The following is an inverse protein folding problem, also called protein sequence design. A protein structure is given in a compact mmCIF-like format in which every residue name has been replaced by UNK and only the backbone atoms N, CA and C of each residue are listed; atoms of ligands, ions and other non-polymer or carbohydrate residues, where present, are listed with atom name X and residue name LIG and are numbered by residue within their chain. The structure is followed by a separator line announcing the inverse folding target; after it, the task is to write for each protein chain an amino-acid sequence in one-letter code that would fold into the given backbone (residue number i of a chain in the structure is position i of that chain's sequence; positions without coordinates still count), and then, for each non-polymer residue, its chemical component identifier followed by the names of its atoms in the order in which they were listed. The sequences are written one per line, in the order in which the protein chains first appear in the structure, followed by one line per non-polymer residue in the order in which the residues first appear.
data_IF_225394400979
#
_entry.id   IF_225394400979
#
_cell.length_a   1.000
_cell.length_b   1.000
_cell.length_c   1.000
_cell.angle_alpha   90.00
_cell.angle_beta   90.00
_cell.angle_gamma   90.00
#
_symmetry.space_group_name_H-M   'P 1'
#
loop_
_entity.id
_entity.type
_entity.pdbx_description
1 polymer ?
#
# COMPACT_ATOMS: atom_id res chain seq x y z
N UNK A 1 35.18 59.64 6.69
CA UNK A 1 34.30 58.62 6.18
C UNK A 1 33.42 57.46 6.67
N UNK A 2 31.75 57.99 7.26
CA UNK A 2 31.35 56.45 8.53
C UNK A 2 30.82 55.63 7.11
N UNK A 3 31.60 53.84 7.11
CA UNK A 3 30.81 52.97 6.64
C UNK A 3 29.98 52.62 7.34
N UNK A 4 28.80 52.70 6.40
CA UNK A 4 27.12 52.35 7.17
C UNK A 4 27.22 50.47 6.22
N UNK A 5 26.95 50.09 7.42
CA UNK A 5 26.53 48.77 7.44
C UNK A 5 25.30 47.89 7.05
N UNK A 6 24.92 47.54 5.81
CA UNK A 6 24.05 47.65 5.69
C UNK A 6 23.46 45.68 5.89
N UNK A 7 22.72 45.72 7.32
CA UNK A 7 22.39 45.01 7.31
C UNK A 7 21.57 43.91 6.78
N UNK A 8 21.44 42.92 5.76
CA UNK A 8 20.04 42.56 4.53
C UNK A 8 19.69 41.52 5.79
N UNK A 9 18.72 41.56 6.30
CA UNK A 9 17.84 40.74 7.11
C UNK A 9 17.25 39.74 5.87
N UNK A 10 17.70 38.99 5.39
CA UNK A 10 17.04 37.55 5.02
C UNK A 10 16.09 37.40 5.22
N UNK A 11 14.71 37.33 5.34
CA UNK A 11 13.71 36.63 5.99
C UNK A 11 13.74 34.92 5.85
N UNK A 12 13.84 34.13 6.84
CA UNK A 12 14.17 32.53 6.83
C UNK A 12 12.77 32.19 6.85
N UNK A 13 12.15 32.11 5.98
CA UNK A 13 10.67 31.21 5.59
C UNK A 13 11.17 30.31 6.05
N UNK A 14 11.17 29.36 7.55
CA UNK A 14 11.13 28.35 7.13
C UNK A 14 9.58 27.60 7.45
N UNK A 15 9.74 26.72 6.00
CA UNK A 15 8.73 25.57 5.65
C UNK A 15 8.63 24.88 6.56
N UNK A 16 7.63 25.44 7.89
CA UNK A 16 7.36 24.06 8.66
C UNK A 16 6.77 22.86 8.11
N UNK A 17 7.22 21.99 7.92
CA UNK A 17 7.02 20.77 7.12
C UNK A 17 5.69 20.06 7.96
N UNK A 18 4.26 19.61 7.59
CA UNK A 18 3.46 19.38 8.37
C UNK A 18 4.03 18.11 8.71
N UNK A 19 3.47 18.14 10.28
CA UNK A 19 3.63 16.74 10.97
C UNK A 19 3.00 15.15 10.34
N UNK A 20 3.87 14.60 10.64
CA UNK A 20 2.77 13.27 10.23
C UNK A 20 2.04 12.59 10.92
N UNK A 21 0.53 12.46 10.34
CA UNK A 21 -0.42 12.51 11.37
C UNK A 21 -0.77 10.34 11.12
N UNK A 22 -1.43 9.96 12.03
CA UNK A 22 -1.92 8.32 11.87
C UNK A 22 -2.66 8.80 10.71
N UNK A 23 -3.78 9.62 10.74
CA UNK A 23 -4.63 9.36 9.56
C UNK A 23 -3.92 9.94 8.19
N UNK A 24 -3.09 10.07 8.37
CA UNK A 24 -2.26 10.45 6.56
C UNK A 24 -1.64 8.90 6.23
N UNK A 25 -1.16 8.24 7.25
CA UNK A 25 -0.24 7.08 7.72
C UNK A 25 -1.62 5.79 6.73
N UNK A 26 -2.95 5.65 7.70
CA UNK A 26 -4.11 5.14 7.70
C UNK A 26 -4.34 5.39 5.52
N UNK A 27 -4.61 6.75 5.34
CA UNK A 27 -5.19 6.81 4.14
C UNK A 27 -4.44 6.95 2.45
N UNK A 28 -2.79 7.11 3.43
CA UNK A 28 -1.68 6.80 2.39
C UNK A 28 -1.72 4.71 2.17
N UNK A 29 -2.17 4.24 3.04
CA UNK A 29 -1.82 2.88 2.62
C UNK A 29 -3.37 1.92 2.51
N UNK A 30 -4.37 3.21 2.65
CA UNK A 30 -5.74 2.42 1.84
C UNK A 30 -5.23 2.91 0.00
N UNK A 31 -5.12 3.94 -0.16
CA UNK A 31 -4.84 4.59 -1.55
C UNK A 31 -3.71 3.18 -2.22
N UNK A 32 -2.81 2.42 -1.41
CA UNK A 32 -2.14 1.43 -1.99
C UNK A 32 -2.59 0.72 -2.25
N UNK A 33 -3.80 0.30 -1.14
CA UNK A 33 -4.68 -1.24 -1.59
C UNK A 33 -5.74 -1.12 -2.17
N UNK A 34 -6.47 0.55 -2.41
CA UNK A 34 -7.06 0.58 -3.23
C UNK A 34 -6.81 0.72 -4.91
N UNK A 35 -5.33 0.91 -4.97
CA UNK A 35 -4.27 0.81 -6.54
C UNK A 35 -3.93 -0.79 -6.71
N UNK A 36 -4.33 -1.63 -5.75
CA UNK A 36 -4.10 -3.03 -5.80
C UNK A 36 -5.99 -3.75 -6.16
N UNK A 37 -6.87 -2.79 -6.38
CA UNK A 37 -8.03 -3.01 -6.70
C UNK A 37 -7.86 -3.39 -7.97
N UNK A 38 -8.55 -4.38 -8.36
CA UNK A 38 -8.49 -4.97 -10.12
C UNK A 38 -9.46 -4.08 -10.87
N UNK A 39 -9.99 -3.16 -10.06
CA UNK A 39 -10.62 -1.98 -10.84
C UNK A 39 -10.44 -0.80 -11.49
N UNK A 40 -9.33 -1.08 -10.21
CA UNK A 40 -8.48 0.30 -9.78
C UNK A 40 -7.02 -0.27 -10.59
N UNK A 41 -6.72 -1.08 -11.15
CA UNK A 41 -5.13 -1.75 -11.49
C UNK A 41 -4.53 -0.80 -11.94
N UNK A 42 -3.24 -0.03 -11.60
CA UNK A 42 -2.61 0.48 -12.31
C UNK A 42 -1.35 0.40 -12.14
N UNK A 43 -0.01 -0.15 -12.23
CA UNK A 43 1.51 -0.44 -11.65
C UNK A 43 2.06 0.88 -12.06
N UNK A 44 2.00 1.80 -13.18
CA UNK A 44 2.08 3.27 -12.86
C UNK A 44 1.72 4.23 -11.43
N UNK A 45 0.57 3.56 -10.85
CA UNK A 45 -0.20 4.75 -9.86
C UNK A 45 0.49 3.87 -8.27
N UNK A 46 0.49 2.04 -8.54
CA UNK A 46 1.54 1.74 -7.52
C UNK A 46 3.15 2.25 -7.01
N UNK A 47 3.27 2.47 -8.53
CA UNK A 47 4.76 3.37 -8.17
C UNK A 47 5.19 4.43 -7.68
N UNK A 48 4.03 5.16 -7.44
CA UNK A 48 4.06 6.48 -7.14
C UNK A 48 3.63 6.13 -5.64
N UNK A 49 2.96 4.93 -5.17
CA UNK A 49 2.94 4.91 -3.50
C UNK A 49 4.12 4.76 -3.04
N UNK A 50 5.14 3.91 -3.82
CA UNK A 50 6.10 3.22 -3.04
C UNK A 50 7.67 3.87 -3.13
N UNK A 51 8.58 3.89 -2.66
CA UNK A 51 10.11 4.14 -3.13
C UNK A 51 10.69 3.12 -4.07
N UNK A 52 11.78 3.91 -4.52
CA UNK A 52 12.15 2.97 -5.96
C UNK A 52 13.07 1.89 -5.71
N UNK A 53 13.33 1.68 -4.39
CA UNK A 53 13.84 0.76 -3.54
C UNK A 53 12.97 -0.57 -2.48
N UNK A 54 11.40 0.08 -2.79
CA UNK A 54 10.68 -1.03 -2.26
C UNK A 54 10.68 -2.58 -2.09
N UNK A 55 10.38 -3.01 -1.30
CA UNK A 55 10.11 -4.19 -0.82
C UNK A 55 9.22 -4.66 -0.40
N UNK A 56 8.00 -5.83 -0.71
CA UNK A 56 7.55 -6.28 -0.04
C UNK A 56 7.88 -8.50 0.39
N UNK A 57 7.52 -8.81 1.57
CA UNK A 57 7.92 -9.88 1.85
C UNK A 57 6.64 -10.20 1.96
N UNK A 58 6.24 -11.16 0.85
CA UNK A 58 4.54 -12.29 0.77
C UNK A 58 4.58 -13.83 0.51
N UNK A 59 4.78 -14.85 1.22
CA UNK A 59 4.35 -16.30 0.60
C UNK A 59 5.37 -16.67 1.00
N UNK A 60 6.57 -15.98 1.74
CA UNK A 60 7.89 -16.45 2.05
C UNK A 60 9.21 -15.96 1.25
N UNK A 61 8.87 -15.22 0.02
CA UNK A 61 10.12 -14.52 -0.99
C UNK A 61 9.59 -13.15 -0.49
N UNK A 62 10.85 -12.45 -1.25
CA UNK A 62 10.93 -11.40 -1.13
C UNK A 62 10.80 -10.86 -2.62
N UNK A 63 9.88 -10.45 -3.10
CA UNK A 63 10.08 -9.41 -4.29
C UNK A 63 9.95 -7.49 -4.07
N UNK A 64 10.53 -7.17 -5.16
CA UNK A 64 10.52 -5.59 -5.62
C UNK A 64 8.91 -5.16 -6.40
N UNK A 65 8.53 -3.83 -6.04
CA UNK A 65 7.02 -3.76 -6.82
C UNK A 65 6.90 -4.90 -8.28
N UNK A 66 8.04 -4.45 -9.24
CA UNK A 66 7.36 -5.60 -10.07
C UNK A 66 7.50 -6.59 -10.60
N UNK A 67 8.73 -7.00 -9.57
CA UNK A 67 8.60 -8.59 -9.50
C UNK A 67 7.10 -8.99 -9.00
N UNK A 68 6.68 -8.24 -8.01
CA UNK A 68 5.20 -8.50 -6.96
C UNK A 68 3.97 -8.57 -8.05
N UNK A 69 4.11 -7.51 -8.73
CA UNK A 69 3.00 -6.78 -9.49
C UNK A 69 2.77 -8.49 -11.15
N UNK A 70 4.36 -8.74 -11.23
CA UNK A 70 4.51 -9.52 -12.31
C UNK A 70 4.05 -11.16 -11.82
N UNK A 71 4.11 -11.42 -10.44
CA UNK A 71 3.62 -12.67 -9.40
C UNK A 71 1.96 -12.52 -9.76
N UNK A 72 1.59 -12.21 -9.18
CA UNK A 72 -0.32 -11.95 -9.05
C UNK A 72 -0.37 -11.54 -10.49
N UNK A 73 -0.26 -10.65 -11.50
CA UNK A 73 -0.33 -10.94 -13.01
C UNK A 73 -0.08 -12.86 -13.80
N UNK A 74 0.92 -13.31 -13.11
CA UNK A 74 0.89 -14.42 -13.74
C UNK A 74 -0.22 -15.34 -13.30
N UNK A 75 -0.97 -14.98 -11.75
CA UNK A 75 -1.55 -15.98 -11.07
C UNK A 75 -3.32 -15.70 -11.77
N UNK A 76 -3.09 -14.88 -12.66
CA UNK A 76 -4.25 -14.53 -13.07
C UNK A 76 -5.13 -13.32 -12.77
N UNK A 77 -4.20 -12.58 -11.77
CA UNK A 77 -5.55 -11.34 -11.41
C UNK A 77 -5.86 -10.25 -12.09
N UNK A 78 -5.45 -9.87 -13.30
CA UNK A 78 -5.71 -9.27 -14.48
C UNK A 78 -7.63 -9.74 -15.18
N UNK A 79 -7.84 -11.02 -15.00
CA UNK A 79 -9.03 -12.21 -15.37
C UNK A 79 -10.03 -12.26 -13.95
N UNK A 80 -9.58 -11.36 -12.89
CA UNK A 80 -10.38 -11.56 -11.55
C UNK A 80 -12.19 -10.63 -11.54
N UNK A 81 -13.20 -10.99 -11.19
CA UNK A 81 -14.32 -10.58 -11.02
C UNK A 81 -13.83 -9.59 -10.35
N UNK A 82 -13.39 -9.00 -9.34
CA UNK A 82 -13.41 -8.29 -8.42
C UNK A 82 -12.62 -8.75 -7.04
N UNK A 83 -11.92 -7.21 -6.30
CA UNK A 83 -11.16 -7.63 -5.38
C UNK A 83 -11.55 -6.67 -4.19
N UNK A 84 -11.40 -6.78 -3.23
CA UNK A 84 -12.05 -5.59 -1.67
C UNK A 84 -11.10 -6.27 -1.20
N UNK A 85 -10.75 -5.06 -0.10
CA UNK A 85 -9.28 -4.79 1.03
C UNK A 85 -10.21 -4.01 2.05
N UNK A 86 -9.98 -4.82 3.36
CA UNK A 86 -10.70 -4.45 4.77
C UNK A 86 -9.46 -4.28 5.48
N UNK A 87 -8.87 -2.75 5.71
CA UNK A 87 -7.66 -2.90 6.74
C UNK A 87 -8.29 -2.19 8.26
N UNK A 88 -7.61 -3.08 9.14
CA UNK A 88 -8.25 -2.72 10.68
C UNK A 88 -7.38 -2.70 11.83
N UNK A 89 -7.48 -2.55 13.16
CA UNK A 89 -6.72 -2.84 14.07
C UNK A 89 -5.58 -2.18 13.82
N UNK A 90 -5.07 -0.98 13.16
CA UNK A 90 -3.99 -0.07 13.41
C UNK A 90 -3.12 -0.23 14.60
N UNK A 91 -1.84 -0.26 14.76
CA UNK A 91 -0.75 0.27 15.70
C UNK A 91 0.27 0.80 14.79
N UNK A 92 0.32 2.57 15.02
CA UNK A 92 1.07 3.35 14.12
C UNK A 92 2.26 3.69 15.13
N UNK A 93 3.64 3.99 14.70
CA UNK A 93 4.08 4.60 15.21
C UNK A 93 4.80 5.83 14.75
N UNK A 94 5.23 6.91 15.14
CA UNK A 94 5.48 8.14 13.72
C UNK A 94 6.48 8.52 14.63
N UNK A 95 7.41 8.69 14.06
CA UNK A 95 8.88 9.73 13.64
C UNK A 95 8.83 10.89 12.99
N UNK A 96 9.70 11.82 12.56
CA UNK A 96 9.53 13.06 12.14
C UNK A 96 9.06 12.93 10.23
N UNK A 97 9.45 12.16 10.16
CA UNK A 97 9.82 11.56 8.37
C UNK A 97 9.65 10.56 8.52
N UNK A 98 8.91 9.33 9.14
CA UNK A 98 8.69 8.06 9.06
C UNK A 98 7.82 7.79 9.66
N UNK A 99 7.00 6.44 9.30
CA UNK A 99 5.84 5.56 10.50
C UNK A 99 6.12 4.45 10.09
N UNK A 100 6.14 3.58 11.25
CA UNK A 100 5.81 2.37 11.28
C UNK A 100 4.50 1.79 11.58
N UNK A 101 3.73 0.96 11.21
CA UNK A 101 2.13 0.34 11.00
C UNK A 101 2.20 -1.14 11.22
N UNK A 102 1.30 -1.76 12.13
CA UNK A 102 0.81 -3.11 11.64
C UNK A 102 -0.50 -2.94 11.83
N UNK A 103 -1.05 -4.00 11.02
CA UNK A 103 -2.95 -3.69 11.61
C UNK A 103 -3.08 -5.40 10.70
N UNK A 104 -4.75 -5.80 10.87
CA UNK A 104 -5.08 -6.43 10.04
C UNK A 104 -5.60 -6.06 8.27
N UNK A 105 -5.36 -7.27 7.30
CA UNK A 105 -5.92 -6.69 6.19
C UNK A 105 -6.78 -7.92 5.92
N UNK A 106 -7.98 -7.75 5.15
CA UNK A 106 -9.18 -8.88 4.76
C UNK A 106 -9.30 -8.32 3.53
N UNK A 107 -8.48 -9.72 3.05
CA UNK A 107 -8.57 -9.56 1.10
C UNK A 107 -10.45 -10.72 1.02
N UNK A 108 -11.15 -9.92 0.46
CA UNK A 108 -11.92 -10.66 -0.41
C UNK A 108 -11.95 -10.86 -1.93
N UNK A 109 -11.76 -11.88 -2.89
CA UNK A 109 -11.78 -12.02 -3.94
C UNK A 109 -12.93 -12.77 -4.77
N UNK A 110 -13.32 -12.12 -5.98
CA UNK A 110 -14.28 -13.09 -6.41
C UNK A 110 -13.22 -13.42 -8.28
N UNK A 111 -13.35 -14.76 -8.31
CA UNK A 111 -12.28 -14.98 -9.38
C UNK A 111 -12.64 -16.34 -10.39
N UNK A 112 -12.50 -16.30 -11.76
CA UNK A 112 -12.85 -17.70 -12.00
C UNK A 112 -11.97 -18.87 -11.75
N UNK A 113 -12.56 -20.08 -11.60
CA UNK A 113 -11.66 -21.07 -11.06
C UNK A 113 -10.91 -21.72 -12.20
N UNK A 114 -9.78 -22.07 -12.15
CA UNK A 114 -8.92 -22.37 -13.07
C UNK A 114 -9.21 -23.41 -14.06
N UNK A 115 -9.81 -24.47 -12.84
CA UNK A 115 -10.26 -25.79 -13.71
C UNK A 115 -11.33 -25.64 -14.50
N UNK A 116 -12.35 -24.57 -13.92
CA UNK A 116 -13.39 -24.42 -14.94
C UNK A 116 -14.02 -23.40 -14.82
N UNK A 117 -13.65 -22.24 -15.66
CA UNK A 117 -13.81 -21.04 -15.91
C UNK A 117 -15.19 -20.30 -15.85
N UNK A 118 -16.03 -21.27 -15.90
CA UNK A 118 -17.22 -20.96 -16.20
C UNK A 118 -17.90 -20.59 -14.43
N UNK A 119 -16.92 -21.58 -13.78
CA UNK A 119 -17.34 -21.56 -12.21
C UNK A 119 -16.87 -20.06 -11.75
N UNK A 120 -17.21 -19.24 -10.91
CA UNK A 120 -16.55 -18.50 -10.07
C UNK A 120 -16.37 -18.39 -8.62
N UNK A 121 -15.32 -18.44 -7.91
CA UNK A 121 -14.69 -19.10 -6.78
C UNK A 121 -14.69 -17.59 -5.73
N UNK A 122 -15.33 -17.50 -4.69
CA UNK A 122 -14.95 -16.70 -3.64
C UNK A 122 -13.52 -17.42 -2.63
N UNK A 123 -12.85 -15.98 -2.51
CA UNK A 123 -11.85 -15.93 -1.56
C UNK A 123 -11.56 -15.24 -0.56
N UNK A 124 -11.90 -15.53 0.65
CA UNK A 124 -11.64 -14.90 1.50
C UNK A 124 -9.88 -15.01 1.82
N UNK A 125 -9.22 -14.18 2.68
CA UNK A 125 -8.18 -14.20 3.13
C UNK A 125 -7.68 -12.90 4.15
N UNK A 126 -6.66 -13.49 5.11
CA UNK A 126 -6.52 -12.32 6.24
C UNK A 126 -4.77 -12.82 6.26
N UNK A 127 -4.42 -11.03 6.67
CA UNK A 127 -2.88 -11.60 7.17
C UNK A 127 -2.92 -10.30 8.09
N UNK A 128 -1.69 -10.73 8.97
CA UNK A 128 -1.18 -9.41 9.78
C UNK A 128 0.23 -9.22 8.51
N UNK A 129 -0.03 -7.57 8.74
CA UNK A 129 0.94 -6.66 8.19
C UNK A 129 1.76 -5.89 8.80
N UNK A 130 2.79 -5.71 8.17
CA UNK A 130 3.71 -4.74 9.06
C UNK A 130 4.30 -3.68 7.42
N UNK A 131 3.88 -2.82 7.98
CA UNK A 131 4.47 -1.86 7.07
C UNK A 131 5.31 -0.54 7.47
N UNK A 132 6.40 -0.01 6.56
CA UNK A 132 7.31 1.05 6.89
C UNK A 132 7.06 2.13 5.87
N UNK A 133 5.92 3.41 6.32
CA UNK A 133 6.12 4.40 5.24
C UNK A 133 7.26 5.58 5.73
N UNK A 134 8.11 5.82 4.75
CA UNK A 134 9.17 7.52 4.59
C UNK A 134 8.46 8.36 4.09
N UNK A 135 8.62 9.66 4.52
CA UNK A 135 8.44 10.94 3.45
C UNK A 135 9.51 11.57 2.59
N UNK A 136 9.05 11.44 1.21
CA UNK A 136 10.18 11.96 0.09
C UNK A 136 9.33 13.11 -0.55
N UNK A 137 10.31 14.20 -0.07
CA UNK A 137 10.04 15.68 0.01
C UNK A 137 8.70 15.87 0.46
N UNK A 138 7.75 16.29 -0.38
CA UNK A 138 5.96 16.39 -0.16
C UNK A 138 5.03 15.16 0.10
N UNK A 139 5.44 13.76 -0.26
CA UNK A 139 4.62 12.72 -0.85
C UNK A 139 5.08 11.64 0.03
N UNK A 140 3.91 11.03 0.63
CA UNK A 140 4.09 9.45 1.34
C UNK A 140 4.63 8.59 0.65
N UNK A 141 5.79 7.78 1.08
CA UNK A 141 6.12 6.39 0.28
C UNK A 141 6.20 4.96 1.20
N UNK A 142 5.69 4.12 0.57
CA UNK A 142 6.03 2.95 1.52
C UNK A 142 7.13 2.38 0.73
N UNK A 143 8.13 1.86 2.19
CA UNK A 143 9.67 1.50 2.05
C UNK A 143 9.20 0.08 1.40
N UNK A 144 8.84 -0.32 2.77
CA UNK A 144 8.64 -1.94 3.24
C UNK A 144 7.54 -2.51 3.32
N UNK A 145 7.12 -3.59 2.93
CA UNK A 145 5.57 -4.58 3.38
C UNK A 145 6.17 -5.56 4.37
N UNK A 146 5.45 -6.00 5.06
CA UNK A 146 5.84 -7.66 5.13
C UNK A 146 4.30 -8.43 5.42
N UNK A 147 3.91 -9.39 4.20
CA UNK A 147 2.70 -9.76 4.55
C UNK A 147 2.36 -11.14 5.03
N UNK A 148 2.20 -11.53 6.40
CA UNK A 148 1.72 -12.95 6.86
C UNK A 148 0.32 -13.51 6.86
N UNK A 149 0.06 -14.43 5.97
CA UNK A 149 -1.07 -15.15 5.64
C UNK A 149 -1.28 -15.73 6.87
N UNK A 150 -2.55 -15.77 7.85
CA UNK A 150 -2.90 -16.33 8.77
C UNK A 150 -4.21 -17.11 8.64
N UNK A 151 -5.39 -16.99 7.39
CA UNK A 151 -6.09 -17.31 7.26
C UNK A 151 -6.74 -17.41 5.18
N UNK A 152 -6.93 -18.42 5.00
CA UNK A 152 -7.42 -18.72 3.56
C UNK A 152 -8.78 -19.38 3.45
N UNK A 153 -9.73 -19.15 3.00
CA UNK A 153 -10.87 -20.39 2.80
C UNK A 153 -11.78 -19.62 1.10
N UNK A 154 -11.65 -20.40 0.51
CA UNK A 154 -11.98 -20.65 -0.91
C UNK A 154 -13.75 -21.44 -0.89
N UNK A 155 -14.28 -20.89 -1.21
CA UNK A 155 -15.73 -21.58 -2.00
C UNK A 155 -16.63 -21.33 -3.38
N UNK A 156 -17.52 -21.68 -3.73
CA UNK A 156 -18.21 -21.77 -4.94
C UNK A 156 -19.24 -19.94 -4.47
N UNK A 157 -18.82 -19.35 -5.59
CA UNK A 157 -19.34 -18.49 -5.82
C UNK A 157 -20.71 -18.09 -6.35
N UNK A 158 -22.43 -17.93 -5.84
CA UNK A 158 -23.42 -17.71 -6.00
C UNK A 158 -23.64 -16.56 -6.22
N UNK A 159 -24.07 -15.95 -7.43
CA UNK A 159 -24.19 -14.95 -8.08
C UNK A 159 -25.60 -14.69 -7.07
N UNK A 160 -26.05 -13.22 -6.51
CA UNK A 160 -27.68 -13.60 -5.82
C UNK A 160 -28.03 -13.31 -7.18
N UNK A 161 -29.19 -13.83 -7.37
CA UNK A 161 -30.36 -13.51 -8.84
C UNK A 161 -31.46 -12.37 -7.83
#
# INVERSE_FOLDING_TARGET
MKKLLIFLLVPLFSFSQEQLTEEMIIDHINEFFNALNIKNYNKEVLSQKVTDDFIIFEMGDKFTLNEFTDFIESAGFLGWESTEWFLSDFTISIDNNSAHASYLNIGVFVYPNPHAPEILLKENKQWLESIFVVREGEDLKIKFLQSDEIYSKVSVFKKSS
#
